data_IF_570727059424
#
_entry.id   IF_570727059424
#
_cell.length_a   1.000
_cell.length_b   1.000
_cell.length_c   1.000
_cell.angle_alpha   90.00
_cell.angle_beta   90.00
_cell.angle_gamma   90.00
#
_symmetry.space_group_name_H-M   'P 1'
#
loop_
_entity.id
_entity.type
_entity.pdbx_description
1 polymer ?
#
# COMPACT_ATOMS: atom_id res chain seq x y z
N UNK A 1 -28.82 0.92 10.45
CA UNK A 1 -28.59 -0.16 11.27
C UNK A 1 -27.75 -0.99 10.29
N UNK A 2 -26.08 -1.05 10.46
CA UNK A 2 -25.31 -1.32 9.70
C UNK A 2 -25.58 -2.63 9.79
N UNK A 3 -25.93 -3.73 9.55
CA UNK A 3 -25.64 -5.68 9.74
C UNK A 3 -24.11 -5.51 9.90
N UNK A 4 -23.47 -5.91 10.99
CA UNK A 4 -22.35 -6.75 11.18
C UNK A 4 -22.23 -8.30 10.40
N UNK A 5 -21.82 -8.49 9.29
CA UNK A 5 -21.75 -8.85 8.51
C UNK A 5 -20.07 -10.02 8.87
N UNK A 6 -19.77 -11.24 8.87
CA UNK A 6 -18.89 -12.04 9.30
C UNK A 6 -17.22 -11.43 9.01
N UNK A 7 -17.52 -10.15 8.05
CA UNK A 7 -16.61 -9.58 7.71
C UNK A 7 -16.50 -7.87 8.65
N UNK A 8 -15.83 -7.85 9.45
CA UNK A 8 -15.75 -6.81 10.67
C UNK A 8 -15.90 -5.52 9.98
N UNK A 9 -17.17 -5.20 10.12
CA UNK A 9 -18.27 -3.42 10.31
C UNK A 9 -17.26 -2.53 9.29
N UNK A 10 -18.10 -2.04 8.23
CA UNK A 10 -17.08 -1.64 6.93
C UNK A 10 -16.29 -0.43 7.24
N UNK A 11 -15.43 -0.11 7.51
CA UNK A 11 -14.16 0.77 7.79
C UNK A 11 -14.20 1.18 6.14
N UNK A 12 -14.98 2.46 5.71
CA UNK A 12 -14.87 2.65 4.36
C UNK A 12 -13.86 3.39 4.04
N UNK A 13 -12.74 2.76 3.47
CA UNK A 13 -11.39 3.73 3.38
C UNK A 13 -11.44 4.23 2.06
N UNK A 14 -11.47 5.41 2.07
CA UNK A 14 -11.26 6.52 0.38
C UNK A 14 -10.12 6.78 -0.07
N UNK A 15 -9.86 6.85 -1.22
CA UNK A 15 -9.19 7.48 -1.50
C UNK A 15 -9.14 8.39 -2.22
N UNK A 16 -8.56 9.41 -1.84
CA UNK A 16 -8.68 10.99 -2.34
C UNK A 16 -8.60 10.96 -3.70
N UNK A 17 -9.73 11.50 -4.14
CA UNK A 17 -10.13 12.27 -5.97
C UNK A 17 -9.09 12.79 -6.31
N UNK A 18 -7.93 13.11 -5.95
CA UNK A 18 -6.87 14.40 -6.67
C UNK A 18 -5.60 13.02 -6.85
N UNK A 19 -5.72 12.11 -5.86
CA UNK A 19 -4.55 10.76 -6.32
C UNK A 19 -4.85 9.93 -7.39
N UNK A 20 -6.54 9.68 -7.44
CA UNK A 20 -6.96 9.09 -8.35
C UNK A 20 -6.86 9.66 -9.62
N UNK A 21 -7.18 11.33 -9.59
CA UNK A 21 -6.98 11.95 -11.08
C UNK A 21 -5.29 11.67 -11.25
N UNK A 22 -4.24 12.01 -10.59
CA UNK A 22 -3.37 11.89 -10.88
C UNK A 22 -2.53 10.81 -11.81
N UNK A 23 -3.40 9.69 -10.47
CA UNK A 23 -3.06 8.41 -11.02
C UNK A 23 -3.32 7.54 -12.51
N UNK A 24 -4.42 8.76 -13.29
CA UNK A 24 -5.02 8.40 -14.21
C UNK A 24 -6.25 7.25 -14.18
N UNK A 25 -6.33 7.32 -12.88
CA UNK A 25 -7.46 5.83 -12.55
C UNK A 25 -8.89 6.44 -12.94
N UNK A 26 -9.04 7.61 -12.83
CA UNK A 26 -10.08 8.33 -13.71
C UNK A 26 -10.75 8.45 -14.87
N UNK A 27 -11.38 8.12 -15.92
CA UNK A 27 -12.34 8.39 -16.84
C UNK A 27 -13.46 8.98 -17.00
N UNK A 28 -13.30 10.30 -17.35
CA UNK A 28 -14.40 11.62 -17.42
C UNK A 28 -14.72 11.71 -15.79
N UNK A 29 -14.14 11.98 -14.54
CA UNK A 29 -14.26 12.16 -13.45
C UNK A 29 -15.36 10.63 -12.87
N UNK A 30 -14.88 9.63 -13.29
CA UNK A 30 -15.73 8.60 -12.62
C UNK A 30 -14.81 7.19 -12.47
N UNK A 31 -14.91 6.66 -11.58
CA UNK A 31 -13.87 5.07 -11.54
C UNK A 31 -14.34 4.18 -12.62
N UNK A 32 -13.88 3.73 -13.50
CA UNK A 32 -14.11 2.91 -14.58
C UNK A 32 -15.31 1.43 -14.08
N UNK A 33 -16.28 0.83 -14.25
CA UNK A 33 -16.61 -0.05 -13.58
C UNK A 33 -15.59 -1.49 -13.60
N UNK A 34 -14.46 -1.38 -14.81
CA UNK A 34 -14.00 -2.48 -14.96
C UNK A 34 -12.72 -2.29 -13.81
N UNK A 35 -12.92 -1.41 -13.12
CA UNK A 35 -11.56 -1.02 -12.20
C UNK A 35 -11.36 -1.95 -10.91
N UNK A 36 -10.54 -2.53 -10.90
CA UNK A 36 -10.17 -3.73 -9.95
C UNK A 36 -9.14 -3.05 -8.89
N UNK A 37 -9.78 -3.37 -7.54
CA UNK A 37 -9.47 -2.61 -6.22
C UNK A 37 -8.53 -4.42 -5.47
N UNK A 38 -7.50 -4.19 -5.18
CA UNK A 38 -6.52 -5.35 -4.80
C UNK A 38 -6.10 -4.99 -3.04
N UNK A 39 -6.40 -5.56 -2.47
CA UNK A 39 -6.00 -5.32 -1.06
C UNK A 39 -5.36 -6.62 -0.14
N UNK A 40 -3.44 -6.09 -0.14
CA UNK A 40 -2.87 -6.73 0.40
C UNK A 40 -2.29 -6.87 1.65
N UNK A 41 -2.10 -8.03 2.67
CA UNK A 41 -1.89 -7.70 4.63
C UNK A 41 -0.38 -7.93 4.05
N UNK A 42 0.20 -7.12 4.46
CA UNK A 42 1.92 -6.25 4.63
C UNK A 42 2.51 -6.76 5.90
N UNK A 43 1.53 -7.09 7.17
CA UNK A 43 1.63 -7.78 8.01
C UNK A 43 0.28 -7.12 9.53
N UNK A 44 0.84 -7.80 10.66
CA UNK A 44 -0.03 -7.51 12.10
C UNK A 44 -0.78 -6.17 11.08
N UNK A 45 -2.14 -6.24 11.30
CA UNK A 45 -2.90 -4.85 11.57
C UNK A 45 -2.93 -4.11 10.00
N UNK A 46 -1.83 -4.36 9.50
CA UNK A 46 -1.17 -3.60 8.16
C UNK A 46 -2.13 -3.97 7.03
N UNK A 47 -2.22 -3.32 5.87
CA UNK A 47 -2.87 -3.43 4.97
C UNK A 47 -2.78 -2.31 3.51
N UNK A 48 -2.35 -2.77 2.08
CA UNK A 48 -2.12 -2.14 1.39
C UNK A 48 -3.60 -1.97 0.19
N UNK A 49 -3.84 -0.96 0.15
CA UNK A 49 -4.85 -1.25 -1.19
C UNK A 49 -4.32 -0.32 -2.02
N UNK A 50 -4.45 -1.13 -3.39
CA UNK A 50 -3.97 -0.62 -4.35
C UNK A 50 -4.91 -0.94 -5.94
N UNK A 51 -4.58 -0.32 -6.86
CA UNK A 51 -5.70 0.05 -7.96
C UNK A 51 -4.09 -0.71 -9.48
N UNK A 52 -4.48 -1.45 -10.03
CA UNK A 52 -3.94 -2.18 -11.11
C UNK A 52 -3.93 -1.39 -12.44
N UNK A 53 -2.86 -0.91 -12.80
CA UNK A 53 -2.77 -0.07 -14.17
C UNK A 53 -2.05 -1.47 -15.24
N UNK A 54 -3.33 -1.95 -16.14
CA UNK A 54 -2.96 -2.55 -17.17
C UNK A 54 -3.10 -4.06 -16.84
N UNK A 55 -4.34 -4.28 -15.53
CA UNK A 55 -3.75 -5.59 -14.88
C UNK A 55 -2.88 -6.12 -14.25
N UNK A 56 -1.93 -5.36 -14.30
CA UNK A 56 -1.10 -5.93 -13.70
C UNK A 56 -0.57 -4.41 -12.36
N UNK A 57 -0.26 -5.20 -11.07
CA UNK A 57 0.33 -4.55 -9.76
C UNK A 57 1.87 -3.98 -10.03
N UNK A 58 2.31 -3.11 -9.74
CA UNK A 58 3.61 -2.85 -9.31
C UNK A 58 4.05 -3.87 -8.07
N UNK A 59 4.86 -4.17 -7.92
CA UNK A 59 5.54 -4.84 -6.95
C UNK A 59 6.06 -3.60 -6.12
N UNK A 60 5.58 -4.56 -3.99
CA UNK A 60 5.28 -2.85 -3.02
C UNK A 60 7.25 -3.11 -3.44
N UNK A 61 8.15 -3.76 -3.67
CA UNK A 61 9.32 -3.52 -3.59
C UNK A 61 9.74 -2.24 -4.58
N UNK A 62 9.15 -2.56 -5.91
CA UNK A 62 9.63 -0.97 -6.53
C UNK A 62 8.78 0.14 -6.47
N UNK A 63 8.35 0.33 -5.19
CA UNK A 63 7.90 1.82 -4.92
C UNK A 63 9.19 2.49 -4.33
N UNK A 64 9.48 3.21 -4.94
CA UNK A 64 10.63 3.88 -4.87
C UNK A 64 10.90 4.53 -3.22
N UNK A 65 9.41 4.77 -2.55
CA UNK A 65 9.64 5.05 -0.86
C UNK A 65 10.12 4.00 -0.26
N UNK A 66 9.66 2.37 -0.87
CA UNK A 66 10.10 1.44 -0.62
C UNK A 66 11.49 0.97 -0.32
N UNK A 67 11.79 1.15 -1.75
CA UNK A 67 13.64 1.19 -2.15
C UNK A 67 14.36 2.12 -1.00
N UNK A 68 13.66 3.75 -0.94
CA UNK A 68 14.17 4.56 -0.03
C UNK A 68 14.36 4.06 1.58
N UNK A 69 13.37 3.65 2.02
CA UNK A 69 13.64 3.39 3.36
C UNK A 69 14.37 2.37 3.63
N UNK A 70 14.28 1.47 2.50
CA UNK A 70 15.49 0.49 2.99
C UNK A 70 16.65 0.58 2.81
N UNK A 71 17.36 1.69 1.89
CA UNK A 71 18.50 1.96 1.73
C UNK A 71 18.87 3.20 3.05
N UNK A 72 17.73 3.78 3.72
CA UNK A 72 17.91 4.50 4.93
C UNK A 72 17.92 3.32 5.74
N UNK A 73 17.59 2.35 5.99
CA UNK A 73 17.62 1.29 6.92
C UNK A 73 18.83 0.75 7.04
N UNK A 74 19.87 0.34 6.00
CA UNK A 74 20.86 -0.25 5.46
C UNK A 74 22.44 0.88 6.16
N UNK A 75 22.28 2.18 5.91
CA UNK A 75 22.96 3.22 6.15
C UNK A 75 23.31 3.07 7.77
N UNK A 76 21.36 3.30 8.43
CA UNK A 76 21.43 3.32 9.46
C UNK A 76 21.97 2.01 10.10
N UNK A 77 21.71 1.05 9.74
CA UNK A 77 22.35 -0.35 10.45
C UNK A 77 24.09 -0.30 10.36
N UNK A 78 24.63 0.09 9.23
CA UNK A 78 25.41 0.02 8.97
C UNK A 78 26.09 1.18 10.24
N UNK A 79 25.89 2.33 10.15
CA UNK A 79 26.16 3.61 11.21
C UNK A 79 26.12 3.17 12.75
N UNK A 80 25.02 2.22 13.15
CA UNK A 80 24.79 1.71 14.72
C UNK A 80 25.03 0.10 14.84
N UNK A 81 26.25 -0.11 14.12
CA UNK A 81 26.87 -1.68 14.19
C UNK A 81 26.51 -2.49 14.94
N UNK A 82 25.67 -4.17 15.14
CA UNK A 82 25.35 -4.87 16.08
C UNK A 82 26.11 -4.48 17.25
N UNK A 83 25.36 -4.75 18.38
CA UNK A 83 26.21 -4.91 20.04
C UNK A 83 26.83 -6.17 19.59
N UNK A 84 28.00 -6.11 19.65
CA UNK A 84 28.97 -7.86 19.80
C UNK A 84 27.80 -8.48 21.16
N UNK A 85 27.44 -9.63 20.51
CA UNK A 85 27.77 -10.96 21.41
C UNK A 85 28.83 -10.86 22.05
N UNK A 86 29.05 -10.31 23.33
CA UNK A 86 30.07 -10.81 23.55
C UNK A 86 29.87 -12.11 24.32
N UNK A 87 30.32 -13.09 24.60
CA UNK A 87 30.08 -14.59 25.30
C UNK A 87 28.91 -15.01 26.24
#
# INVERSE_FOLDING_TARGET
>A
MQKLRTDGSSGLVTIPRHYLSKDRVLDDGDVPDEQQVDVERLGERAYLVRIPDDGSLPDPQDCEVIERLVGQRILNEDAYGQPRSAD
#
